data_IF_545869668912
#
_entry.id   IF_545869668912
#
_cell.length_a   1.000
_cell.length_b   1.000
_cell.length_c   1.000
_cell.angle_alpha   90.00
_cell.angle_beta   90.00
_cell.angle_gamma   90.00
#
_symmetry.space_group_name_H-M   'P 1'
#
loop_
_entity.id
_entity.type
_entity.pdbx_description
1 polymer ?
#
# COMPACT_ATOMS: atom_id res chain seq x y z
N UNK A 1 37.38 28.79 -10.39
CA UNK A 1 36.71 29.35 -11.59
C UNK A 1 35.57 28.77 -12.49
N UNK A 2 34.17 29.19 -12.29
CA UNK A 2 33.76 29.91 -12.21
C UNK A 2 33.09 30.62 -11.21
N UNK A 3 33.31 31.87 -11.71
CA UNK A 3 32.42 33.18 -11.76
C UNK A 3 30.99 33.29 -12.62
N UNK A 4 30.33 32.38 -11.84
CA UNK A 4 28.45 32.93 -12.80
C UNK A 4 28.82 34.40 -12.23
N UNK A 5 28.69 35.20 -13.59
CA UNK A 5 28.64 36.84 -13.26
C UNK A 5 27.38 36.90 -12.84
N UNK A 6 27.30 37.78 -11.54
CA UNK A 6 25.49 37.61 -11.07
C UNK A 6 24.60 38.27 -11.97
N UNK A 7 24.34 38.23 -13.15
CA UNK A 7 23.34 38.76 -14.35
C UNK A 7 23.01 37.16 -15.02
N UNK A 8 23.58 36.29 -15.21
CA UNK A 8 23.39 34.70 -16.03
C UNK A 8 22.05 34.12 -14.88
N UNK A 9 22.40 33.87 -13.25
CA UNK A 9 21.44 33.51 -12.76
C UNK A 9 20.19 34.44 -12.33
N UNK A 10 20.71 35.58 -12.43
CA UNK A 10 19.15 36.52 -12.23
C UNK A 10 18.48 35.97 -13.48
N UNK A 11 19.10 35.73 -14.29
CA UNK A 11 18.33 35.68 -15.96
C UNK A 11 17.50 34.43 -16.01
N UNK A 12 18.08 33.61 -15.49
CA UNK A 12 17.56 32.53 -15.15
C UNK A 12 16.64 31.84 -14.46
N UNK A 13 16.67 32.90 -12.97
CA UNK A 13 15.89 32.76 -11.99
C UNK A 13 14.49 33.91 -12.29
N UNK A 14 14.62 34.51 -13.33
CA UNK A 14 13.43 35.34 -13.92
C UNK A 14 12.83 34.80 -14.86
N UNK A 15 13.85 33.96 -15.53
CA UNK A 15 12.70 33.00 -16.80
C UNK A 15 12.17 32.22 -15.77
N UNK A 16 12.59 31.23 -14.85
CA UNK A 16 11.90 30.29 -13.78
C UNK A 16 10.91 31.01 -12.99
N UNK A 17 10.72 32.18 -12.45
CA UNK A 17 9.94 32.78 -10.93
C UNK A 17 8.96 33.90 -11.79
N UNK A 18 9.19 34.60 -13.04
CA UNK A 18 8.69 35.26 -13.58
C UNK A 18 8.25 36.50 -13.24
N UNK A 19 9.14 37.24 -12.36
CA UNK A 19 9.04 38.18 -11.88
C UNK A 19 10.32 38.59 -10.89
N UNK A 20 10.80 39.99 -11.11
CA UNK A 20 11.88 40.70 -10.30
C UNK A 20 12.25 40.43 -9.09
N UNK A 21 11.04 40.86 -8.63
CA UNK A 21 10.63 40.71 -6.60
C UNK A 21 10.42 39.58 -6.24
N UNK A 22 9.84 38.35 -7.49
CA UNK A 22 10.42 36.88 -6.65
C UNK A 22 11.50 36.41 -7.04
N UNK A 23 12.54 36.81 -7.81
CA UNK A 23 14.05 36.39 -7.96
C UNK A 23 14.58 37.09 -6.51
N UNK A 24 14.40 38.79 -6.48
CA UNK A 24 15.13 39.24 -5.44
C UNK A 24 14.89 38.68 -4.12
N UNK A 25 13.51 38.65 -3.19
CA UNK A 25 13.43 37.76 -2.36
C UNK A 25 13.84 35.94 -2.23
N UNK A 26 13.86 35.97 -3.26
CA UNK A 26 14.74 34.56 -3.42
C UNK A 26 15.99 34.26 -3.11
N UNK A 27 16.48 35.39 -3.98
CA UNK A 27 18.10 35.57 -3.90
C UNK A 27 18.29 36.16 -2.37
N UNK A 28 17.85 36.56 -1.62
CA UNK A 28 17.65 37.27 -0.19
C UNK A 28 17.67 36.05 0.34
N UNK A 29 16.45 35.15 0.62
CA UNK A 29 16.79 33.72 1.01
C UNK A 29 17.60 32.55 1.35
N UNK A 30 18.21 32.69 0.15
CA UNK A 30 18.97 31.88 -0.06
C UNK A 30 20.58 32.36 0.04
N UNK A 31 20.86 33.59 0.48
CA UNK A 31 22.11 34.14 0.71
C UNK A 31 22.22 33.81 2.00
N UNK A 32 20.74 33.89 2.86
CA UNK A 32 21.06 33.93 4.45
C UNK A 32 21.26 32.56 4.57
N UNK A 33 21.03 31.27 3.51
CA UNK A 33 21.23 29.98 3.97
C UNK A 33 22.74 29.19 3.39
N UNK A 34 23.27 30.69 2.54
CA UNK A 34 24.44 29.80 2.26
C UNK A 34 24.68 29.09 1.37
N UNK A 35 23.79 28.74 0.15
CA UNK A 35 23.89 27.69 -0.80
C UNK A 35 24.61 27.99 -1.99
N UNK A 36 24.65 26.95 -2.76
CA UNK A 36 25.32 27.43 -3.98
C UNK A 36 24.60 27.37 -5.42
N UNK A 37 25.07 28.19 -6.21
CA UNK A 37 24.32 28.54 -7.24
C UNK A 37 23.49 27.21 -8.11
N UNK A 38 24.04 25.73 -7.93
CA UNK A 38 23.25 24.98 -8.43
C UNK A 38 22.24 24.29 -7.62
N UNK A 39 22.61 24.48 -6.05
CA UNK A 39 21.23 24.25 -5.30
C UNK A 39 20.21 25.68 -5.57
N UNK A 40 20.81 26.52 -5.97
CA UNK A 40 19.30 27.15 -6.03
C UNK A 40 18.34 26.93 -7.37
N UNK A 41 19.32 26.53 -8.12
CA UNK A 41 18.13 26.24 -9.39
C UNK A 41 17.54 24.71 -9.19
N UNK A 42 17.87 23.91 -8.59
CA UNK A 42 17.23 22.30 -7.82
C UNK A 42 15.82 23.07 -6.96
N UNK A 43 15.87 24.03 -6.23
CA UNK A 43 14.77 24.31 -5.60
C UNK A 43 13.97 25.02 -6.08
N UNK A 44 14.26 25.51 -7.13
CA UNK A 44 13.52 26.75 -8.31
C UNK A 44 11.91 26.20 -9.16
N UNK A 45 12.46 24.82 -9.45
CA UNK A 45 12.20 24.11 -9.87
C UNK A 45 10.46 22.78 -9.04
N UNK A 46 10.84 23.11 -8.09
CA UNK A 46 10.42 22.36 -7.09
C UNK A 46 9.06 23.17 -6.57
N UNK A 47 8.92 24.53 -6.81
CA UNK A 47 8.08 25.63 -6.54
C UNK A 47 6.56 25.72 -7.40
N UNK A 48 7.13 25.58 -8.70
CA UNK A 48 6.22 25.45 -10.01
C UNK A 48 4.91 24.46 -9.70
N UNK A 49 5.12 22.91 -8.71
CA UNK A 49 4.59 22.31 -8.83
C UNK A 49 3.61 22.41 -7.18
N UNK A 50 3.57 23.20 -6.76
CA UNK A 50 3.07 23.66 -5.43
C UNK A 50 2.08 24.48 -5.28
N UNK A 51 1.55 25.19 -6.65
CA UNK A 51 0.71 25.96 -6.64
C UNK A 51 -0.60 25.23 -7.32
N UNK A 52 -0.61 23.89 -6.92
CA UNK A 52 -1.73 22.91 -6.88
C UNK A 52 -2.57 23.34 -5.53
N UNK A 53 -3.38 24.12 -5.67
CA UNK A 53 -4.03 24.76 -4.35
C UNK A 53 -5.25 23.29 -4.28
N UNK A 54 -5.05 22.67 -3.63
CA UNK A 54 -5.94 21.68 -3.17
C UNK A 54 -6.33 22.36 -2.39
N UNK A 55 -7.48 22.63 -2.04
CA UNK A 55 -8.69 23.86 -1.14
C UNK A 55 -7.96 22.84 -0.15
N UNK A 56 -7.56 23.53 1.05
CA UNK A 56 -7.44 22.69 2.47
C UNK A 56 -8.54 22.49 2.90
N UNK A 57 -9.18 21.27 3.38
CA UNK A 57 -10.10 20.92 3.58
C UNK A 57 -10.09 21.58 4.57
N UNK A 58 -11.64 22.26 4.42
CA UNK A 58 -11.92 23.65 5.57
C UNK A 58 -11.88 22.13 7.14
N UNK A 59 -11.23 22.92 8.01
CA UNK A 59 -11.57 21.93 9.53
C UNK A 59 -12.94 21.77 9.68
N UNK A 60 -14.06 22.88 9.56
CA UNK A 60 -15.28 23.09 9.44
C UNK A 60 -15.92 22.48 8.99
N UNK A 61 -15.58 20.80 8.42
CA UNK A 61 -16.93 19.83 8.09
C UNK A 61 -16.51 18.42 8.41
N UNK A 62 -16.82 18.76 9.89
CA UNK A 62 -17.46 17.56 10.40
C UNK A 62 -18.61 17.39 10.28
N UNK A 63 -19.01 16.97 8.81
CA UNK A 63 -20.24 16.52 8.88
C UNK A 63 -20.14 15.27 9.57
N UNK A 64 -21.23 15.29 10.73
CA UNK A 64 -21.52 14.01 11.40
C UNK A 64 -21.67 13.12 10.91
N UNK A 65 -20.98 12.53 10.65
CA UNK A 65 -20.76 11.11 9.75
C UNK A 65 -21.56 10.01 10.81
N UNK A 66 -22.65 9.58 10.61
CA UNK A 66 -23.76 8.67 11.31
C UNK A 66 -23.69 7.61 11.19
N UNK A 67 -22.46 7.37 10.61
CA UNK A 67 -21.90 5.72 10.19
C UNK A 67 -21.18 5.27 11.67
N UNK A 68 -22.12 4.46 12.38
CA UNK A 68 -21.54 4.20 14.07
C UNK A 68 -20.68 2.75 13.48
N UNK A 69 -20.73 2.69 12.72
CA UNK A 69 -18.94 1.92 12.23
C UNK A 69 -17.52 2.25 12.24
N UNK A 70 -17.80 3.77 12.33
CA UNK A 70 -16.35 4.52 11.67
C UNK A 70 -15.75 5.28 12.82
N UNK A 71 -15.06 5.50 13.25
CA UNK A 71 -13.96 6.15 13.80
C UNK A 71 -12.89 7.00 12.90
N UNK A 72 -13.05 8.31 12.98
CA UNK A 72 -11.85 9.08 13.09
C UNK A 72 -10.65 9.28 13.29
N UNK A 73 -9.66 9.09 12.68
CA UNK A 73 -8.51 9.42 12.96
C UNK A 73 -7.75 10.15 12.20
N UNK A 74 -6.48 10.93 13.24
CA UNK A 74 -5.52 12.10 12.63
C UNK A 74 -4.20 11.20 12.10
N UNK A 75 -4.13 11.69 11.27
CA UNK A 75 -2.71 11.10 10.48
C UNK A 75 -1.66 12.31 10.32
N UNK A 76 -0.91 11.89 10.05
CA UNK A 76 0.52 13.16 9.35
C UNK A 76 1.37 11.93 8.40
N UNK A 77 1.48 12.57 7.30
CA UNK A 77 2.77 11.59 6.63
C UNK A 77 3.91 11.30 6.85
N UNK A 78 4.33 10.05 7.12
CA UNK A 78 6.37 9.98 7.50
C UNK A 78 7.05 10.31 6.15
N UNK A 79 6.41 10.71 5.40
CA UNK A 79 7.58 10.67 3.88
C UNK A 79 7.73 12.34 3.36
N UNK A 80 7.23 13.17 4.35
CA UNK A 80 7.53 14.61 4.12
C UNK A 80 7.56 15.43 5.19
N UNK A 81 8.49 16.58 5.36
CA UNK A 81 8.78 16.78 6.46
C UNK A 81 7.41 17.83 7.03
N UNK A 82 7.13 18.85 6.38
CA UNK A 82 6.15 19.37 6.36
C UNK A 82 4.46 18.99 6.19
N UNK A 83 4.46 17.70 6.23
CA UNK A 83 2.97 16.79 6.31
C UNK A 83 2.08 18.17 7.83
N UNK A 84 1.17 18.07 7.14
CA UNK A 84 0.28 18.58 7.80
C UNK A 84 -0.58 17.49 8.50
N UNK A 85 -1.19 17.74 9.35
CA UNK A 85 -2.47 16.48 9.94
C UNK A 85 -3.75 16.40 9.28
N UNK A 86 -4.28 15.36 8.67
CA UNK A 86 -5.47 15.02 8.11
C UNK A 86 -5.91 13.81 8.59
N UNK A 87 -7.25 13.94 8.73
CA UNK A 87 -8.43 12.78 9.06
C UNK A 87 -8.99 11.74 7.80
N UNK A 88 -8.75 10.72 8.60
CA UNK A 88 -9.09 9.72 7.50
C UNK A 88 -10.13 8.89 8.52
N UNK A 89 -11.04 8.32 7.98
CA UNK A 89 -12.38 7.42 8.32
C UNK A 89 -11.63 5.71 8.58
N UNK A 90 -11.91 4.95 9.62
CA UNK A 90 -11.40 3.56 10.06
C UNK A 90 -12.31 2.92 9.87
N UNK A 91 -12.80 1.76 10.04
CA UNK A 91 -13.72 0.63 10.68
C UNK A 91 -13.38 0.42 11.93
N UNK A 92 -14.17 0.44 13.06
CA UNK A 92 -14.15 0.22 14.22
C UNK A 92 -13.89 -1.25 14.35
N UNK A 93 -13.28 -1.49 15.51
CA UNK A 93 -12.90 -3.17 15.60
C UNK A 93 -14.20 -3.91 16.12
N UNK A 94 -14.39 -4.85 15.56
CA UNK A 94 -15.48 -6.12 15.62
C UNK A 94 -17.06 -5.07 15.58
N UNK A 95 -17.10 -4.57 14.82
CA UNK A 95 -17.99 -3.84 14.42
C UNK A 95 -18.85 -4.71 12.77
N UNK A 96 -17.95 -5.48 12.23
CA UNK A 96 -18.41 -6.04 11.14
C UNK A 96 -18.20 -7.83 11.10
N UNK A 97 -18.59 -8.49 10.82
CA UNK A 97 -18.05 -9.85 10.24
C UNK A 97 -17.34 -10.08 9.42
N UNK A 98 -16.14 -10.49 9.71
CA UNK A 98 -15.30 -11.28 7.92
C UNK A 98 -15.27 -12.39 7.89
N UNK A 99 -14.76 -12.58 6.49
CA UNK A 99 -15.19 -14.11 6.24
C UNK A 99 -13.21 -13.96 5.14
N UNK A 100 -13.18 -14.96 4.76
CA UNK A 100 -12.15 -14.90 3.73
C UNK A 100 -12.31 -15.17 2.04
N UNK A 101 -12.25 -14.53 0.98
CA UNK A 101 -12.74 -14.68 0.10
C UNK A 101 -11.74 -16.03 -0.85
N UNK A 102 -12.12 -16.52 -1.92
CA UNK A 102 -11.29 -17.57 -2.27
C UNK A 102 -9.76 -17.26 -2.55
N UNK A 103 -8.91 -16.17 -2.48
CA UNK A 103 -7.82 -15.93 -2.75
C UNK A 103 -7.00 -16.06 -1.18
N UNK A 104 -8.30 -15.94 0.16
CA UNK A 104 -7.62 -15.79 1.55
C UNK A 104 -7.47 -14.40 1.22
N UNK A 105 -7.91 -13.35 0.98
CA UNK A 105 -8.09 -11.95 1.54
C UNK A 105 -9.29 -11.69 2.34
N UNK A 106 -9.04 -11.09 3.45
CA UNK A 106 -10.36 -10.68 4.25
C UNK A 106 -11.31 -10.07 3.57
N UNK A 107 -12.75 -10.23 3.62
CA UNK A 107 -13.41 -8.78 3.04
C UNK A 107 -14.84 -9.51 4.29
N UNK A 108 -15.27 -8.22 3.88
CA UNK A 108 -16.47 -7.88 5.21
C UNK A 108 -17.74 -8.10 4.55
N UNK A 109 -18.58 -9.02 5.62
CA UNK A 109 -19.91 -9.75 4.91
C UNK A 109 -20.66 -9.03 5.73
N UNK A 110 -20.94 -8.93 7.00
CA UNK A 110 -22.03 -8.27 7.80
C UNK A 110 -22.08 -7.53 8.48
N UNK A 111 -22.93 -6.24 9.15
CA UNK A 111 -22.60 -5.86 9.79
C UNK A 111 -23.22 -6.51 11.43
N UNK A 112 -21.99 -5.95 12.68
CA UNK A 112 -22.73 -6.71 13.72
C UNK A 112 -24.42 -5.86 14.26
N UNK A 113 -24.96 -6.69 14.86
CA UNK A 113 -26.04 -5.75 15.14
C UNK A 113 -26.19 -4.40 15.78
N UNK A 114 -27.01 -3.36 15.48
CA UNK A 114 -27.16 -1.97 15.78
C UNK A 114 -25.48 -1.35 14.97
N UNK A 115 -25.01 -1.99 14.45
CA UNK A 115 -24.21 -1.23 13.60
C UNK A 115 -24.19 -0.84 11.85
N UNK A 116 -23.72 0.07 11.78
CA UNK A 116 -23.70 0.50 9.97
C UNK A 116 -23.07 -0.63 9.16
N UNK A 117 -23.67 -0.85 7.83
CA UNK A 117 -22.89 -1.54 7.15
C UNK A 117 -21.75 -0.59 6.55
N UNK A 118 -20.45 -1.08 5.89
CA UNK A 118 -19.41 -0.17 5.44
C UNK A 118 -18.69 -1.36 4.47
N UNK A 119 -17.86 -0.92 3.20
CA UNK A 119 -17.39 -2.27 2.71
C UNK A 119 -15.78 -1.90 3.57
N UNK A 120 -15.22 -2.35 4.26
CA UNK A 120 -13.85 -2.27 5.14
C UNK A 120 -12.56 -1.86 4.07
N UNK A 121 -12.71 -2.27 2.53
CA UNK A 121 -11.66 -2.10 1.50
C UNK A 121 -12.22 -0.54 1.03
N UNK A 122 -12.91 0.03 1.43
CA UNK A 122 -13.16 1.68 0.92
C UNK A 122 -12.12 2.23 2.09
N UNK A 123 -12.03 1.97 3.12
CA UNK A 123 -10.68 2.44 4.16
C UNK A 123 -9.94 1.90 4.19
N UNK A 124 -9.59 1.45 3.51
CA UNK A 124 -7.77 0.41 4.04
C UNK A 124 -6.95 1.20 4.11
N UNK A 125 -6.83 1.94 2.77
CA UNK A 125 -5.60 2.13 2.13
C UNK A 125 -5.59 4.20 2.55
N UNK A 126 -5.04 4.32 3.22
CA UNK A 126 -4.50 5.90 4.02
C UNK A 126 -4.03 6.66 2.82
N UNK A 127 -4.63 7.82 2.00
CA UNK A 127 -3.44 8.96 1.38
C UNK A 127 -3.06 9.86 2.05
N UNK A 128 -2.30 10.61 1.58
CA UNK A 128 -1.89 11.60 1.69
C UNK A 128 -2.42 12.77 1.10
N UNK A 129 -3.18 13.82 1.55
CA UNK A 129 -3.30 14.80 0.38
C UNK A 129 -2.51 15.71 -0.30
N UNK A 130 -1.33 15.92 0.68
CA UNK A 130 -0.30 16.52 0.31
C UNK A 130 0.27 15.81 -0.96
N UNK A 131 1.17 14.70 -0.72
CA UNK A 131 1.98 13.93 -1.80
C UNK A 131 1.43 12.45 -2.30
N UNK A 132 0.18 12.20 -2.39
CA UNK A 132 -0.59 11.51 -2.55
C UNK A 132 0.40 9.83 -2.47
N UNK A 133 1.19 10.01 -1.21
CA UNK A 133 1.98 8.52 -0.27
C UNK A 133 0.72 7.96 -0.19
N UNK A 134 0.19 6.53 -0.07
CA UNK A 134 -0.75 5.85 0.06
C UNK A 134 -0.20 4.47 0.83
N UNK A 135 -0.53 4.03 1.42
CA UNK A 135 0.02 2.76 2.46
C UNK A 135 -1.72 2.34 3.01
N UNK A 136 -1.85 0.50 3.02
CA UNK A 136 -2.53 0.07 3.80
C UNK A 136 -1.73 0.20 5.73
N UNK A 137 -0.25 0.44 5.84
CA UNK A 137 0.35 0.13 6.42
C UNK A 137 0.68 0.92 7.52
N UNK A 138 -0.53 1.33 8.21
CA UNK A 138 -0.34 2.66 9.24
C UNK A 138 1.08 2.81 10.04
N UNK A 139 1.76 2.01 10.13
CA UNK A 139 3.38 3.04 10.76
C UNK A 139 3.90 3.64 9.60
N UNK A 140 3.46 3.65 8.41
CA UNK A 140 3.74 4.82 7.82
C UNK A 140 3.56 6.03 7.99
N UNK A 141 2.67 6.28 8.06
CA UNK A 141 1.98 7.45 9.15
C UNK A 141 1.93 8.07 10.52
N UNK A 142 2.49 8.91 10.96
CA UNK A 142 2.13 9.59 12.14
C UNK A 142 1.16 9.74 12.80
N UNK A 143 1.00 9.04 13.77
CA UNK A 143 -0.68 9.28 14.32
C UNK A 143 -0.58 10.02 15.83
N UNK A 144 -1.60 10.51 16.29
CA UNK A 144 -1.13 11.19 18.13
C UNK A 144 -1.99 9.25 19.19
N UNK A 145 -1.02 9.55 19.67
CA UNK A 145 -1.49 8.52 20.92
C UNK A 145 -2.57 9.44 21.32
N UNK A 146 -4.27 8.61 21.77
CA UNK A 146 -5.16 8.96 21.44
C UNK A 146 -5.49 9.52 23.66
N UNK A 147 -4.58 8.32 24.20
CA UNK A 147 -4.24 8.60 25.78
C UNK A 147 -3.25 9.84 25.99
N UNK A 148 -2.32 9.58 25.36
CA UNK A 148 -1.04 10.76 25.78
C UNK A 148 -1.11 11.66 25.16
N UNK A 149 -1.52 12.04 23.81
CA UNK A 149 -1.56 12.88 23.28
C UNK A 149 -0.29 13.38 22.26
N UNK A 150 0.65 12.35 22.68
CA UNK A 150 1.83 12.22 21.73
C UNK A 150 1.81 11.72 20.57
N UNK A 151 3.31 12.20 20.04
CA UNK A 151 3.14 11.75 18.54
C UNK A 151 3.53 10.35 18.61
N UNK A 152 2.56 9.14 17.99
CA UNK A 152 3.11 8.21 18.02
C UNK A 152 3.86 7.34 17.21
N UNK A 153 4.77 7.67 17.08
CA UNK A 153 6.24 7.41 15.98
C UNK A 153 6.43 5.55 15.94
N UNK A 154 5.40 5.23 14.44
CA UNK A 154 6.03 3.58 14.64
C UNK A 154 7.42 3.40 14.46
N UNK A 155 7.69 2.31 14.68
CA UNK A 155 9.11 1.48 14.48
C UNK A 155 9.63 1.29 12.94
N UNK A 156 8.65 2.32 11.75
CA UNK A 156 9.57 2.19 10.41
C UNK A 156 9.94 3.45 10.27
N UNK A 157 11.29 3.24 10.42
CA UNK A 157 12.75 4.35 9.86
C UNK A 157 12.93 3.90 8.77
N UNK A 158 12.35 4.95 7.67
CA UNK A 158 13.32 4.71 6.26
C UNK A 158 14.58 5.66 6.29
N UNK A 159 14.98 5.09 5.45
CA UNK A 159 16.61 5.86 5.50
C UNK A 159 16.13 7.10 4.64
N UNK A 160 17.13 8.19 4.52
CA UNK A 160 17.17 9.32 3.84
C UNK A 160 17.13 8.57 2.39
N UNK A 161 17.53 7.57 1.72
CA UNK A 161 18.00 7.07 0.62
C UNK A 161 16.50 6.78 0.44
N UNK A 162 15.59 6.30 1.06
CA UNK A 162 14.13 5.95 0.54
C UNK A 162 13.30 7.03 0.69
N UNK A 163 13.58 8.06 1.71
CA UNK A 163 12.57 9.49 1.79
C UNK A 163 12.58 9.75 0.22
N UNK A 164 13.91 10.40 -0.04
CA UNK A 164 14.13 10.75 -1.47
C UNK A 164 13.52 10.18 -2.60
N UNK A 165 13.86 9.00 -2.88
CA UNK A 165 13.50 8.01 -3.46
C UNK A 165 11.70 8.00 -3.35
N UNK A 166 11.29 8.12 -2.84
CA UNK A 166 9.61 8.22 -2.77
C UNK A 166 9.41 9.86 -3.38
N UNK A 167 9.53 10.82 -2.20
CA UNK A 167 9.69 12.12 -2.75
C UNK A 167 9.86 12.67 -4.35
N UNK A 168 10.91 11.66 -5.03
CA UNK A 168 10.73 11.98 -6.54
C UNK A 168 9.86 11.17 -7.28
N UNK A 169 9.20 10.13 -6.84
CA UNK A 169 7.83 9.64 -7.60
C UNK A 169 6.99 10.28 -7.09
N UNK A 170 7.10 11.28 -6.47
CA UNK A 170 5.49 12.36 -6.46
C UNK A 170 4.74 12.76 -7.39
N UNK A 171 5.30 13.22 -8.50
CA UNK A 171 4.92 13.82 -10.12
C UNK A 171 4.15 12.41 -10.32
N UNK A 172 4.29 11.27 -10.49
CA UNK A 172 3.67 10.27 -10.76
C UNK A 172 2.71 9.92 -10.32
N UNK A 173 2.63 9.76 -8.78
CA UNK A 173 1.61 10.03 -8.31
C UNK A 173 0.22 10.58 -8.11
N UNK A 174 0.68 12.07 -8.34
CA UNK A 174 0.27 13.17 -8.19
C UNK A 174 -1.40 13.38 -10.08
N UNK A 175 -0.42 13.05 -10.59
CA UNK A 175 -1.04 11.81 -11.92
C UNK A 175 -2.07 11.11 -11.49
N UNK A 176 -1.75 10.35 -11.23
CA UNK A 176 -3.02 8.95 -10.77
C UNK A 176 -3.48 9.55 -10.03
N UNK A 177 -3.37 10.78 -8.97
CA UNK A 177 -4.52 10.93 -7.73
C UNK A 177 -5.45 12.33 -8.83
N UNK A 178 -4.76 12.79 -9.27
CA UNK A 178 -5.87 14.32 -10.09
C UNK A 178 -6.70 13.81 -11.46
N UNK A 179 -7.24 12.38 -11.30
CA UNK A 179 -8.10 12.36 -12.12
C UNK A 179 -9.36 12.05 -11.09
N UNK A 180 -9.12 11.54 -10.11
CA UNK A 180 -10.48 11.17 -9.13
C UNK A 180 -10.40 12.45 -8.11
N UNK A 181 -11.15 13.51 -8.50
CA UNK A 181 -11.43 14.62 -7.36
C UNK A 181 -12.48 14.33 -6.22
N UNK A 182 -12.94 13.35 -6.16
CA UNK A 182 -13.14 12.47 -4.69
C UNK A 182 -12.39 11.26 -3.92
N UNK A 183 -11.19 11.30 -4.68
CA UNK A 183 -10.49 10.57 -3.34
C UNK A 183 -10.10 10.68 -2.59
N UNK A 184 -10.39 12.27 -1.84
CA UNK A 184 -10.86 12.60 -0.69
C UNK A 184 -11.96 12.88 0.21
N UNK A 185 -13.13 12.68 -0.71
CA UNK A 185 -14.78 12.53 -0.40
C UNK A 185 -14.53 11.27 0.73
N UNK A 186 -15.19 12.26 1.58
CA UNK A 186 -15.83 10.92 2.91
C UNK A 186 -16.57 9.79 2.11
N UNK A 187 -17.67 10.44 1.38
CA UNK A 187 -18.39 9.00 0.88
C UNK A 187 -17.43 8.73 -0.28
N UNK A 188 -16.80 7.06 -0.27
CA UNK A 188 -15.82 6.17 -1.03
C UNK A 188 -16.93 5.38 -2.46
N UNK A 189 -16.30 5.42 -3.17
CA UNK A 189 -16.90 4.75 -4.28
C UNK A 189 -15.24 3.28 -4.55
N UNK A 190 -16.26 2.37 -5.51
CA UNK A 190 -14.93 1.85 -5.84
C UNK A 190 -14.58 2.18 -7.11
N UNK A 191 -14.10 3.52 -7.63
CA UNK A 191 -13.02 4.24 -8.41
C UNK A 191 -12.11 4.84 -7.58
N UNK A 192 -12.79 5.24 -6.22
CA UNK A 192 -11.98 6.06 -5.62
C UNK A 192 -11.22 5.24 -4.75
N UNK A 193 -11.61 3.39 -4.18
CA UNK A 193 -10.87 2.55 -3.52
C UNK A 193 -9.90 1.76 -4.35
N UNK A 194 -10.45 1.81 -5.64
CA UNK A 194 -9.68 1.57 -6.90
C UNK A 194 -8.39 2.15 -6.80
N UNK A 195 -8.36 3.28 -7.10
CA UNK A 195 -7.25 4.43 -7.42
C UNK A 195 -6.12 4.32 -5.94
N UNK A 196 -7.13 4.66 -4.78
CA UNK A 196 -6.22 4.41 -3.49
C UNK A 196 -5.31 3.29 -3.25
N UNK A 197 -5.88 1.99 -4.00
CA UNK A 197 -4.70 0.81 -3.98
C UNK A 197 -4.01 0.94 -4.92
N UNK A 198 -4.44 1.79 -6.11
CA UNK A 198 -3.11 1.41 -7.29
C UNK A 198 -2.18 2.97 -6.72
N UNK A 199 -2.29 4.16 -6.05
CA UNK A 199 -1.34 4.81 -5.28
C UNK A 199 -0.86 3.65 -3.94
N UNK A 200 -1.13 3.20 -3.61
CA UNK A 200 -0.63 2.56 -2.43
C UNK A 200 0.40 1.21 -3.36
N UNK A 201 0.07 0.70 -4.47
CA UNK A 201 1.13 0.02 -5.21
C UNK A 201 2.35 0.85 -5.53
N UNK A 202 2.07 2.10 -6.28
CA UNK A 202 2.93 2.33 -6.57
C UNK A 202 4.05 3.33 -5.12
N UNK A 203 3.11 3.26 -4.35
CA UNK A 203 4.12 3.33 -2.69
C UNK A 203 5.06 2.93 -2.38
N UNK A 204 4.67 1.50 -2.34
CA UNK A 204 4.81 -0.01 -1.98
C UNK A 204 5.99 -0.62 -2.59
N UNK A 205 5.79 -0.25 -3.94
CA UNK A 205 7.13 -0.55 -5.02
C UNK A 205 8.32 0.47 -5.03
N UNK A 206 7.83 1.61 -4.73
CA UNK A 206 9.15 2.59 -4.82
C UNK A 206 9.64 2.54 -3.05
N UNK A 207 8.97 2.07 -1.93
CA UNK A 207 9.72 1.99 -1.29
C UNK A 207 10.70 0.60 -1.15
N UNK A 208 9.54 -0.74 -1.41
CA UNK A 208 10.55 -1.89 -2.20
C UNK A 208 12.24 -1.37 -3.02
N UNK A 209 12.26 -1.02 -3.99
CA UNK A 209 13.13 -0.70 -5.03
C UNK A 209 14.21 0.32 -4.45
N UNK A 210 13.78 0.85 -3.05
CA UNK A 210 15.20 1.93 -2.74
C UNK A 210 15.99 1.47 -1.93
N UNK A 211 14.92 -0.52 -1.41
CA UNK A 211 16.43 -1.27 -0.87
C UNK A 211 15.58 -2.34 -1.05
N UNK A 212 15.40 -3.29 -2.12
CA UNK A 212 15.04 -4.79 -2.10
C UNK A 212 15.08 -5.39 -0.89
N UNK A 213 16.56 -5.63 -0.51
CA UNK A 213 16.86 -6.30 0.39
C UNK A 213 16.31 -6.07 2.10
N UNK A 214 16.37 -4.52 2.23
CA UNK A 214 15.96 -4.43 3.56
C UNK A 214 14.04 -4.26 3.74
N UNK A 215 13.60 -4.06 2.01
CA UNK A 215 11.83 -4.21 2.27
C UNK A 215 11.14 -5.74 0.92
N UNK A 216 11.87 -6.76 1.62
CA UNK A 216 11.77 -7.84 1.17
C UNK A 216 10.30 -8.34 1.33
N UNK A 217 9.77 -7.81 2.69
CA UNK A 217 8.09 -8.63 2.85
C UNK A 217 7.12 -7.72 1.76
N UNK A 218 7.54 -6.39 0.73
CA UNK A 218 6.69 -5.59 -0.06
C UNK A 218 6.07 -6.06 -1.02
N UNK A 219 6.64 -7.02 -1.75
CA UNK A 219 6.37 -8.05 -3.03
C UNK A 219 5.14 -8.97 -2.33
N UNK A 220 4.69 -9.06 -1.22
CA UNK A 220 3.47 -9.87 -0.33
C UNK A 220 2.33 -8.30 0.04
N UNK A 221 2.95 -7.69 0.42
CA UNK A 221 1.89 -6.96 0.76
C UNK A 221 1.37 -5.93 -0.56
N UNK A 222 2.42 -5.94 -1.78
CA UNK A 222 1.41 -5.55 -3.17
C UNK A 222 0.91 -6.42 -3.68
N UNK A 223 0.92 -7.95 -3.67
CA UNK A 223 0.35 -8.84 -3.90
C UNK A 223 -1.21 -8.55 -3.28
N UNK A 224 -1.09 -8.59 -1.68
CA UNK A 224 -2.38 -8.65 -0.92
C UNK A 224 -2.99 -7.12 -1.67
N UNK A 225 -2.62 -6.45 -2.00
CA UNK A 225 -3.48 -5.15 -2.16
C UNK A 225 -3.58 -5.36 -4.17
N UNK A 226 -3.35 -5.97 -4.75
CA UNK A 226 -3.81 -6.43 -5.84
C UNK A 226 -4.93 -7.04 -5.60
N UNK A 227 -4.63 -8.28 -5.00
CA UNK A 227 -6.23 -9.19 -4.39
C UNK A 227 -7.44 -8.45 -3.73
N UNK A 228 -7.25 -7.27 -3.38
CA UNK A 228 -8.29 -6.59 -2.48
C UNK A 228 -8.32 -5.56 -3.91
N UNK A 229 -8.00 -5.22 -4.49
CA UNK A 229 -8.20 -4.31 -6.32
C UNK A 229 -8.94 -4.92 -7.03
N UNK A 230 -8.64 -6.97 -6.91
CA UNK A 230 -9.42 -7.82 -8.05
C UNK A 230 -10.66 -7.74 -6.93
N UNK A 231 -10.79 -7.61 -6.00
CA UNK A 231 -12.27 -7.88 -5.23
C UNK A 231 -12.87 -7.06 -5.59
N UNK A 232 -12.41 -5.59 -5.47
CA UNK A 232 -13.29 -4.59 -5.81
C UNK A 232 -13.81 -4.15 -7.19
N UNK A 233 -12.84 -4.96 -8.13
CA UNK A 233 -13.34 -5.36 -9.43
C UNK A 233 -14.76 -6.28 -9.86
N UNK A 234 -14.08 -7.08 -9.13
CA UNK A 234 -15.57 -8.20 -8.90
C UNK A 234 -16.81 -7.72 -8.60
N UNK A 235 -16.78 -6.87 -7.49
CA UNK A 235 -17.87 -5.87 -6.81
C UNK A 235 -18.76 -5.10 -7.68
N UNK A 236 -17.62 -4.38 -8.61
CA UNK A 236 -18.24 -3.40 -9.41
C UNK A 236 -18.37 -3.91 -10.85
N UNK A 237 -18.20 -5.00 -11.62
CA UNK A 237 -18.46 -6.27 -12.33
C UNK A 237 -17.37 -5.72 -13.36
N UNK A 238 -16.13 -5.21 -13.25
CA UNK A 238 -14.82 -4.89 -14.07
C UNK A 238 -14.33 -6.29 -14.04
N UNK A 239 -14.13 -7.07 -14.89
CA UNK A 239 -13.72 -8.77 -14.93
C UNK A 239 -12.49 -8.47 -15.58
N UNK A 240 -12.51 -7.24 -16.29
CA UNK A 240 -11.00 -7.27 -17.29
C UNK A 240 -9.64 -7.12 -15.97
N UNK A 241 -10.03 -5.41 -15.50
CA UNK A 241 -9.27 -5.26 -14.60
C UNK A 241 -9.35 -6.25 -13.70
N UNK A 242 -10.08 -6.69 -12.73
CA UNK A 242 -10.16 -8.40 -12.16
C UNK A 242 -9.06 -9.03 -12.16
N UNK A 243 -9.09 -9.50 -13.88
CA UNK A 243 -7.96 -10.59 -13.99
C UNK A 243 -6.67 -9.76 -14.50
N UNK A 244 -6.16 -8.64 -14.79
CA UNK A 244 -5.08 -8.22 -14.48
C UNK A 244 -4.45 -7.93 -13.08
N UNK A 245 -5.49 -7.41 -11.88
CA UNK A 245 -5.23 -7.45 -10.76
C UNK A 245 -4.36 -9.09 -10.31
N UNK A 246 -5.24 -9.93 -10.68
CA UNK A 246 -5.04 -11.42 -10.26
C UNK A 246 -3.64 -12.14 -10.94
N UNK A 247 -3.97 -11.56 -12.06
CA UNK A 247 -2.16 -11.65 -12.77
C UNK A 247 -0.74 -11.22 -12.20
N UNK A 248 -1.34 -9.50 -11.72
CA UNK A 248 -0.39 -9.08 -11.42
C UNK A 248 0.27 -9.36 -9.79
N UNK A 249 -1.18 -10.03 -8.67
CA UNK A 249 -0.84 -10.62 -7.48
C UNK A 249 -0.30 -11.73 -7.74
N UNK A 250 -0.12 -12.90 -8.78
CA UNK A 250 0.26 -14.13 -8.93
C UNK A 250 1.63 -13.91 -9.24
N UNK A 251 2.21 -13.25 -10.18
CA UNK A 251 3.19 -12.80 -10.24
C UNK A 251 4.45 -11.99 -8.98
N UNK A 252 3.44 -11.21 -8.35
CA UNK A 252 4.33 -10.75 -7.35
C UNK A 252 4.68 -11.90 -6.48
N UNK A 253 3.40 -12.79 -5.98
CA UNK A 253 3.48 -13.79 -4.97
C UNK A 253 4.37 -14.85 -5.15
N UNK A 254 4.55 -15.28 -6.88
CA UNK A 254 5.58 -16.18 -7.43
C UNK A 254 7.36 -15.55 -6.73
N UNK A 255 7.51 -14.29 -6.92
CA UNK A 255 8.33 -13.72 -6.62
C UNK A 255 8.78 -13.74 -5.20
N UNK A 256 8.03 -13.34 -3.96
CA UNK A 256 7.82 -13.48 -3.01
C UNK A 256 8.41 -14.68 -2.37
N UNK A 257 8.05 -15.90 -2.96
CA UNK A 257 8.65 -17.54 -2.18
C UNK A 257 10.12 -17.37 -1.72
N UNK A 258 10.71 -17.29 -2.08
CA UNK A 258 12.07 -16.91 -1.54
C UNK A 258 12.27 -16.43 0.07
N UNK A 259 11.34 -14.76 0.21
CA UNK A 259 11.37 -14.00 1.32
C UNK A 259 10.63 -14.35 2.61
N UNK A 260 9.72 -15.58 2.40
CA UNK A 260 8.58 -15.41 3.15
C UNK A 260 9.56 -16.73 4.38
N UNK A 261 10.38 -17.11 4.58
CA UNK A 261 10.76 -18.47 5.61
C UNK A 261 10.86 -17.73 6.58
N UNK A 262 11.22 -16.42 6.94
CA UNK A 262 11.08 -15.82 8.25
C UNK A 262 9.63 -15.87 9.32
N UNK A 263 8.72 -16.46 8.85
CA UNK A 263 7.53 -16.11 9.31
C UNK A 263 6.63 -17.07 8.33
N UNK A 264 6.63 -18.64 8.98
CA UNK A 264 6.08 -19.80 8.16
C UNK A 264 4.79 -19.76 8.22
N UNK A 265 4.45 -19.01 8.99
CA UNK A 265 2.44 -18.79 8.82
C UNK A 265 2.13 -17.88 7.24
N UNK A 266 2.84 -16.75 7.54
CA UNK A 266 2.77 -15.99 6.54
C UNK A 266 3.12 -16.28 5.12
N UNK A 267 4.50 -17.38 5.15
CA UNK A 267 5.08 -18.06 3.80
C UNK A 267 4.06 -18.76 3.45
N UNK A 268 3.51 -19.71 4.41
CA UNK A 268 2.24 -21.25 3.92
C UNK A 268 1.03 -19.81 3.16
N UNK A 269 0.63 -19.69 3.46
CA UNK A 269 -0.85 -18.17 3.41
C UNK A 269 -0.31 -17.97 2.15
N UNK A 270 0.51 -17.31 1.80
CA UNK A 270 1.14 -17.14 0.30
C UNK A 270 1.17 -18.32 -0.43
N UNK A 271 1.94 -19.53 -0.40
CA UNK A 271 2.11 -20.45 -1.49
C UNK A 271 0.90 -21.11 -1.73
N UNK A 272 -0.06 -21.25 -0.50
CA UNK A 272 -2.04 -21.80 -0.59
C UNK A 272 -2.43 -20.41 -1.87
N UNK A 273 -1.96 -19.47 -1.48
CA UNK A 273 -2.59 -17.98 -2.70
C UNK A 273 -2.01 -18.58 -4.29
N UNK A 274 -0.71 -18.88 -4.25
CA UNK A 274 -0.41 -19.00 -5.53
C UNK A 274 -0.94 -20.06 -5.81
N UNK A 275 -1.40 -21.43 -5.26
CA UNK A 275 -1.92 -22.60 -5.92
C UNK A 275 -3.13 -22.56 -6.25
N UNK A 276 -4.17 -21.43 -5.50
CA UNK A 276 -5.07 -20.83 -5.99
C UNK A 276 -5.37 -19.93 -7.05
N UNK A 277 -4.16 -18.88 -7.28
CA UNK A 277 -3.92 -18.34 -8.21
C UNK A 277 -3.52 -19.25 -9.94
N UNK A 278 -2.73 -19.95 -9.58
CA UNK A 278 -2.46 -21.33 -10.54
C UNK A 278 -3.61 -21.92 -11.29
N UNK A 279 -4.56 -22.72 -10.07
CA UNK A 279 -5.66 -23.01 -10.25
C UNK A 279 -6.79 -22.27 -11.29
N UNK A 280 -6.61 -21.13 -10.85
CA UNK A 280 -7.51 -19.91 -11.27
C UNK A 280 -7.52 -19.75 -12.87
N UNK A 281 -6.14 -19.51 -13.05
CA UNK A 281 -5.94 -19.48 -14.52
C UNK A 281 -5.25 -20.72 -15.25
N UNK A 282 -5.70 -21.58 -14.49
CA UNK A 282 -5.88 -23.31 -15.23
C UNK A 282 -3.76 -24.15 -15.44
N UNK A 283 -2.99 -23.38 -14.43
CA UNK A 283 -1.74 -23.78 -14.52
C UNK A 283 -1.60 -24.33 -13.68
N UNK A 284 -1.95 -26.09 -14.06
CA UNK A 284 -1.52 -26.80 -13.33
C UNK A 284 -0.34 -27.89 -12.85
N UNK A 285 0.97 -27.26 -13.93
CA UNK A 285 1.99 -27.34 -13.14
C UNK A 285 2.48 -26.85 -12.08
N UNK A 286 2.47 -25.12 -12.64
CA UNK A 286 2.47 -24.23 -11.06
C UNK A 286 1.68 -24.68 -10.07
N UNK A 287 0.50 -25.25 -10.20
CA UNK A 287 -0.19 -25.74 -8.81
C UNK A 287 0.43 -26.49 -7.86
N UNK A 288 0.80 -27.75 -8.61
CA UNK A 288 1.04 -28.82 -8.53
C UNK A 288 2.59 -28.50 -7.54
N UNK A 289 3.61 -27.85 -8.22
CA UNK A 289 4.67 -27.63 -7.86
C UNK A 289 4.18 -26.91 -6.54
N UNK A 290 3.97 -26.12 -6.11
CA UNK A 290 3.84 -25.57 -5.27
C UNK A 290 2.65 -26.08 -4.19
N UNK A 291 2.00 -26.73 -4.62
CA UNK A 291 1.43 -27.68 -3.36
C UNK A 291 2.30 -29.29 -2.89
N UNK A 292 3.41 -29.65 -3.72
CA UNK A 292 4.18 -30.64 -3.50
C UNK A 292 5.35 -29.92 -2.37
N UNK A 293 5.47 -28.68 -2.44
CA UNK A 293 6.53 -27.54 -1.73
C UNK A 293 6.01 -27.94 -0.57
N UNK A 294 4.60 -27.57 0.16
CA UNK A 294 3.67 -27.33 1.59
C UNK A 294 3.45 -28.67 1.51
N UNK A 295 3.76 -30.10 0.72
CA UNK A 295 3.83 -31.56 1.47
C UNK A 295 5.09 -31.99 1.84
N UNK A 296 6.22 -30.96 1.30
CA UNK A 296 7.60 -31.68 1.61
C UNK A 296 7.33 -30.98 2.87
N UNK A 297 6.91 -29.38 3.15
CA UNK A 297 7.50 -28.85 4.39
C UNK A 297 6.21 -29.45 5.90
N UNK A 298 4.98 -29.85 5.40
CA UNK A 298 4.51 -30.93 6.17
C UNK A 298 4.67 -31.94 7.15
N UNK A 299 5.47 -32.64 5.88
CA UNK A 299 6.64 -33.82 6.13
C UNK A 299 7.69 -33.60 7.42
N UNK A 300 8.73 -32.82 7.08
CA UNK A 300 9.60 -31.90 7.79
C UNK A 300 9.19 -31.21 8.93
N UNK A 301 7.78 -30.57 9.20
CA UNK A 301 7.70 -29.66 10.12
C UNK A 301 7.16 -31.05 11.54
N UNK A 302 6.90 -32.07 10.38
CA UNK A 302 6.71 -33.77 11.84
C UNK A 302 8.34 -33.67 12.48
N UNK A 303 9.36 -34.00 11.93
CA UNK A 303 10.72 -34.17 12.43
C UNK A 303 10.97 -32.97 13.34
N UNK A 304 11.12 -31.33 12.45
CA UNK A 304 10.67 -30.44 13.69
C UNK A 304 10.53 -30.66 14.76
N UNK A 305 9.01 -31.10 15.36
CA UNK A 305 7.78 -31.26 15.63
C UNK A 305 8.17 -32.66 17.02
N UNK A 306 8.78 -33.62 16.11
CA UNK A 306 9.65 -34.86 17.12
C UNK A 306 10.72 -34.55 17.47
N UNK A 307 11.55 -33.58 17.51
CA UNK A 307 12.45 -32.74 17.52
C UNK A 307 12.65 -31.38 18.73
N UNK A 308 11.02 -31.24 19.28
CA UNK A 308 10.58 -30.32 19.82
C UNK A 308 11.64 -29.14 19.17
N UNK A 309 11.50 -28.82 17.98
CA UNK A 309 11.95 -27.45 17.67
C UNK A 309 10.81 -26.50 17.25
N UNK A 310 9.95 -27.02 17.34
CA UNK A 310 8.09 -26.18 16.64
C UNK A 310 7.15 -26.64 18.06
N UNK A 311 6.33 -25.91 18.22
CA UNK A 311 5.10 -26.71 18.40
C UNK A 311 4.24 -27.19 18.19
N UNK A 312 3.09 -27.74 18.93
CA UNK A 312 1.98 -28.35 18.30
C UNK A 312 0.90 -27.67 17.15
N UNK A 313 0.71 -26.21 18.18
CA UNK A 313 -0.51 -25.18 17.30
C UNK A 313 0.92 -24.82 16.33
N UNK A 314 1.95 -24.65 15.84
CA UNK A 314 2.23 -24.39 14.74
C UNK A 314 2.44 -25.67 13.68
N UNK A 315 2.58 -26.58 14.11
CA UNK A 315 2.37 -27.74 13.31
C UNK A 315 1.10 -28.05 12.59
N UNK A 316 0.15 -28.07 13.61
CA UNK A 316 -1.35 -27.98 12.99
C UNK A 316 -1.58 -26.87 11.85
N UNK A 317 -0.93 -25.50 12.00
CA UNK A 317 -1.03 -24.48 11.07
C UNK A 317 -0.50 -25.21 9.80
N UNK A 318 1.03 -25.84 10.02
CA UNK A 318 1.69 -26.12 8.43
C UNK A 318 0.79 -27.40 7.75
N UNK A 319 0.14 -28.36 8.58
CA UNK A 319 -0.26 -29.36 8.30
C UNK A 319 -1.82 -29.22 7.59
N UNK A 320 -2.69 -28.24 8.41
CA UNK A 320 -4.12 -27.99 7.59
C UNK A 320 -3.62 -27.37 6.27
N UNK A 321 -2.41 -25.84 6.12
CA UNK A 321 -2.23 -25.15 4.59
C UNK A 321 -1.72 -26.35 3.83
N UNK A 322 -1.02 -27.46 4.08
CA UNK A 322 -1.05 -28.32 2.84
C UNK A 322 -2.41 -29.56 2.90
N UNK A 323 -2.50 -30.11 3.72
CA UNK A 323 -4.30 -30.53 3.38
C UNK A 323 -4.84 -29.61 2.49
N UNK A 324 -5.12 -28.32 2.92
CA UNK A 324 -6.38 -27.73 1.61
C UNK A 324 -5.64 -27.28 0.26
N UNK A 325 -4.15 -27.37 0.15
CA UNK A 325 -3.60 -27.26 -1.31
C UNK A 325 -3.85 -28.83 -2.14
N UNK A 326 -3.72 -29.73 -1.17
CA UNK A 326 -4.07 -30.96 -1.92
C UNK A 326 -5.44 -31.24 -2.02
N UNK A 327 -6.29 -30.90 -1.30
CA UNK A 327 -7.81 -31.39 -1.33
C UNK A 327 -8.22 -30.03 -2.93
N UNK A 328 -7.86 -28.81 -3.18
CA UNK A 328 -7.84 -27.90 -4.14
C UNK A 328 -7.24 -28.66 -5.55
N UNK A 329 -6.16 -29.03 -5.44
CA UNK A 329 -5.95 -30.14 -6.62
C UNK A 329 -6.72 -30.65 -6.81
N UNK A 330 -7.53 -31.97 -5.78
CA UNK A 330 -8.02 -32.97 -6.28
C UNK A 330 -9.89 -32.17 -7.21
N UNK A 331 -10.41 -31.82 -6.47
CA UNK A 331 -11.05 -31.28 -6.43
C UNK A 331 -11.29 -30.69 -8.22
N UNK A 332 -9.86 -30.16 -8.09
CA UNK A 332 -10.07 -29.31 -9.63
C UNK A 332 -9.80 -30.25 -10.36
N UNK A 333 -9.09 -31.17 -10.53
CA UNK A 333 -8.79 -32.51 -11.41
C UNK A 333 -10.54 -33.26 -11.52
N UNK A 334 -11.05 -33.37 -10.46
CA UNK A 334 -12.73 -34.00 -10.27
C UNK A 334 -13.30 -33.24 -11.62
N UNK A 335 -13.20 -31.72 -11.36
CA UNK A 335 -14.08 -30.83 -12.15
C UNK A 335 -14.14 -30.53 -13.70
N UNK A 336 -12.12 -30.84 -13.97
CA UNK A 336 -11.67 -30.98 -15.15
C UNK A 336 -12.27 -32.02 -15.90
N UNK A 337 -11.99 -33.65 -15.21
CA UNK A 337 -12.18 -34.63 -15.78
C UNK A 337 -13.79 -34.49 -16.24
N UNK A 338 -14.76 -34.43 -15.31
CA UNK A 338 -16.09 -34.46 -15.83
C UNK A 338 -16.47 -33.10 -16.80
N UNK A 339 -16.20 -32.92 -17.55
CA UNK A 339 -16.05 -31.78 -18.16
C UNK A 339 -16.09 -31.42 -19.85
N UNK A 340 -15.41 -33.03 -19.75
CA UNK A 340 -15.21 -34.02 -21.23
C UNK A 340 -16.43 -34.83 -21.64
#
# INVERSE_FOLDING_TARGET
MAQFANGDLARILLAVLGTPEKVKSYMEFSALKGRTGEEMLRFAHLREFDEIVIPAAKPDVQAEFKNNSLLPYEYRCGFHPDARPFSVQRLRPLTQRTDLNEFLVVHYVEPVKGRDACNGLFMEVIVCPQCFFASTEQKHFITKNPERGEDFKSDFNPSQKTLNYIFDKRAERLAVGKGVMDLFSPVKTHKTALTAFELAVMSMKAIHDSSPARYNRYPTLIAMMYLQSAQLCRESGDKAREETCLRAAFDMLKNAEELGRENPRVFYKNILRVVKLALHFGDIQTASRFASDLVQMKIQSIQLLRNRQISEPEYRIIAGFAERAVDQLHDYKEMTEYKI
#
